data_IF_272917775519
#
_entry.id   IF_272917775519
#
_cell.length_a   1.000
_cell.length_b   1.000
_cell.length_c   1.000
_cell.angle_alpha   90.00
_cell.angle_beta   90.00
_cell.angle_gamma   90.00
#
_symmetry.space_group_name_H-M   'P 1'
#
loop_
_entity.id
_entity.type
_entity.pdbx_description
1 polymer ?
#
# COMPACT_ATOMS: atom_id res chain seq x y z
N UNK A 1 7.76 20.48 -3.16
CA UNK A 1 6.77 21.53 -3.38
C UNK A 1 5.67 21.03 -3.36
N UNK A 2 4.82 21.86 -2.61
CA UNK A 2 2.95 20.93 -3.08
C UNK A 2 2.64 21.51 -4.55
N UNK A 3 2.19 20.73 -5.39
CA UNK A 3 1.51 20.61 -6.48
C UNK A 3 0.27 21.18 -6.28
N UNK A 4 0.06 22.25 -6.59
CA UNK A 4 -1.33 22.58 -5.71
C UNK A 4 -2.60 21.81 -6.92
N UNK A 5 -3.25 21.10 -6.13
CA UNK A 5 -4.20 20.43 -6.95
C UNK A 5 -5.42 21.29 -6.90
N UNK A 6 -6.45 21.48 -8.64
CA UNK A 6 -7.35 21.91 -9.18
C UNK A 6 -8.49 20.87 -8.29
N UNK A 7 -9.78 21.48 -8.25
CA UNK A 7 -10.79 20.33 -8.12
C UNK A 7 -11.46 19.68 -8.95
N UNK A 8 -10.37 19.93 -10.94
CA UNK A 8 -10.23 18.93 -11.66
C UNK A 8 -9.34 17.83 -11.77
N UNK A 9 -8.40 17.84 -10.99
CA UNK A 9 -7.54 16.99 -10.76
C UNK A 9 -7.52 16.12 -9.72
N UNK A 10 -8.28 16.58 -8.45
CA UNK A 10 -8.86 15.56 -7.69
C UNK A 10 -9.93 15.08 -7.97
N UNK A 11 -11.07 15.67 -9.12
CA UNK A 11 -12.30 14.78 -9.76
C UNK A 11 -11.35 12.94 -10.73
N UNK A 12 -10.36 13.70 -10.94
CA UNK A 12 -9.48 12.57 -12.35
C UNK A 12 -8.83 11.77 -11.03
N UNK A 13 -7.86 12.19 -10.21
CA UNK A 13 -7.88 10.97 -9.05
C UNK A 13 -8.59 10.47 -8.57
N UNK A 14 -10.10 11.12 -8.36
CA UNK A 14 -11.24 9.99 -7.41
C UNK A 14 -11.30 9.33 -8.57
N UNK A 15 -11.56 9.03 -9.53
CA UNK A 15 -11.85 8.60 -10.89
C UNK A 15 -10.76 7.34 -10.88
N UNK A 16 -9.45 7.75 -11.02
CA UNK A 16 -8.54 6.88 -11.12
C UNK A 16 -8.04 6.15 -10.22
N UNK A 17 -8.01 6.17 -9.41
CA UNK A 17 -7.97 5.39 -7.95
C UNK A 17 -8.78 4.58 -8.01
N UNK A 18 -10.27 4.49 -8.47
CA UNK A 18 -11.05 3.57 -8.63
C UNK A 18 -11.44 2.27 -9.65
N UNK A 19 -10.88 3.31 -10.89
CA UNK A 19 -10.63 2.33 -12.06
C UNK A 19 -9.23 3.66 -12.98
N UNK A 20 -8.31 2.90 -13.29
CA UNK A 20 -7.23 3.29 -14.08
C UNK A 20 -7.35 2.90 -15.56
N UNK A 21 -7.95 1.84 -15.62
CA UNK A 21 -8.62 1.63 -17.04
C UNK A 21 -9.75 2.07 -18.08
N UNK A 22 -10.31 3.48 -17.41
CA UNK A 22 -11.71 3.69 -17.99
C UNK A 22 -10.97 4.51 -18.91
N UNK A 23 -11.39 4.48 -20.28
CA UNK A 23 -11.10 5.38 -21.37
C UNK A 23 -11.19 6.89 -21.18
N UNK A 24 -10.20 7.50 -21.78
CA UNK A 24 -9.93 9.29 -21.09
C UNK A 24 -11.14 9.91 -21.79
N UNK A 25 -11.09 9.42 -23.00
CA UNK A 25 -12.84 10.04 -23.24
C UNK A 25 -14.13 10.24 -22.38
N UNK A 26 -14.43 8.98 -21.73
CA UNK A 26 -15.38 8.47 -20.82
C UNK A 26 -15.02 9.19 -19.35
N UNK A 27 -13.77 9.03 -19.01
CA UNK A 27 -13.13 9.98 -18.04
C UNK A 27 -13.26 11.59 -18.15
N UNK A 28 -13.14 12.17 -18.99
CA UNK A 28 -13.04 13.42 -19.57
C UNK A 28 -15.11 13.57 -19.31
N UNK A 29 -15.83 12.96 -19.98
CA UNK A 29 -17.15 13.02 -19.80
C UNK A 29 -17.64 13.20 -18.45
N UNK A 30 -16.70 12.09 -18.02
CA UNK A 30 -17.89 12.12 -15.79
C UNK A 30 -16.97 13.30 -14.82
N UNK A 31 -15.65 14.06 -15.58
CA UNK A 31 -15.28 15.07 -14.65
C UNK A 31 -15.20 16.48 -15.71
N UNK A 32 -16.40 16.29 -16.51
CA UNK A 32 -16.28 17.71 -17.36
C UNK A 32 -15.32 18.45 -17.99
N UNK A 33 -14.41 17.41 -18.53
CA UNK A 33 -13.20 18.41 -19.16
C UNK A 33 -13.21 17.11 -20.83
N UNK A 34 -12.39 18.03 -22.03
CA UNK A 34 -12.46 17.72 -23.11
C UNK A 34 -10.90 16.36 -22.78
N UNK A 35 -10.63 15.46 -23.67
CA UNK A 35 -10.17 14.06 -23.88
C UNK A 35 -8.68 15.03 -23.59
N UNK A 36 -8.00 15.91 -24.00
CA UNK A 36 -6.62 16.32 -24.36
C UNK A 36 -6.64 17.09 -23.00
N UNK A 37 -7.40 17.86 -22.37
CA UNK A 37 -7.36 18.30 -20.69
C UNK A 37 -7.35 16.72 -19.80
N UNK A 38 -7.43 15.76 -20.09
CA UNK A 38 -7.39 15.00 -19.03
C UNK A 38 -6.08 14.11 -19.52
N UNK A 39 -5.78 14.24 -20.53
CA UNK A 39 -4.36 13.37 -21.27
C UNK A 39 -3.15 14.05 -20.30
N UNK A 40 -3.00 15.61 -20.58
CA UNK A 40 -2.49 16.59 -19.92
C UNK A 40 -2.25 16.41 -18.53
N UNK A 41 -3.56 16.77 -18.11
CA UNK A 41 -2.96 16.93 -16.74
C UNK A 41 -2.33 15.26 -16.11
N UNK A 42 -3.30 14.14 -16.38
CA UNK A 42 -2.86 12.51 -15.99
C UNK A 42 -1.51 12.34 -16.31
N UNK A 43 -1.06 12.84 -17.21
CA UNK A 43 0.79 12.95 -17.56
C UNK A 43 1.19 13.77 -16.54
N UNK A 44 0.75 15.23 -16.47
CA UNK A 44 1.60 15.85 -15.32
C UNK A 44 1.16 15.48 -14.03
N UNK A 45 0.25 14.57 -13.37
CA UNK A 45 0.12 14.27 -12.15
C UNK A 45 0.91 12.79 -11.92
N UNK A 46 1.44 12.53 -13.18
CA UNK A 46 2.26 10.98 -12.84
C UNK A 46 3.90 11.64 -12.81
N UNK A 47 4.25 12.68 -13.47
CA UNK A 47 5.57 13.66 -13.43
C UNK A 47 5.40 13.98 -12.30
N UNK A 48 4.92 15.12 -12.18
CA UNK A 48 4.80 15.76 -10.68
C UNK A 48 5.02 14.78 -9.21
N UNK A 49 5.05 13.56 -9.55
CA UNK A 49 5.08 12.23 -9.12
C UNK A 49 3.17 12.16 -7.83
N UNK A 50 2.48 13.11 -8.15
CA UNK A 50 1.37 13.08 -7.12
C UNK A 50 0.14 11.42 -7.70
N UNK A 51 0.55 10.86 -8.56
CA UNK A 51 0.23 9.43 -9.11
C UNK A 51 1.78 8.89 -8.92
N UNK A 52 2.01 8.10 -7.52
CA UNK A 52 3.03 7.16 -7.48
C UNK A 52 3.25 6.09 -8.87
N UNK A 53 2.31 5.46 -9.05
CA UNK A 53 1.91 4.50 -10.24
C UNK A 53 0.93 3.65 -10.07
N UNK A 54 0.92 3.52 -11.46
CA UNK A 54 -0.37 2.44 -11.94
C UNK A 54 -0.18 0.68 -11.65
N UNK A 55 -0.97 0.45 -10.85
CA UNK A 55 -0.97 -1.07 -10.83
C UNK A 55 -2.16 -1.95 -10.45
N UNK A 56 -2.05 -3.01 -11.26
CA UNK A 56 -3.75 -4.22 -11.05
C UNK A 56 -3.78 -5.08 -9.51
N UNK A 57 -4.93 -5.03 -9.30
CA UNK A 57 -5.73 -5.21 -7.92
C UNK A 57 -5.74 -6.71 -8.23
N UNK A 58 -4.37 -7.43 -7.71
CA UNK A 58 -5.28 -9.27 -8.13
C UNK A 58 -5.59 -9.56 -7.13
N UNK A 59 -6.33 -10.98 -7.04
CA UNK A 59 -7.04 -11.81 -6.11
C UNK A 59 -6.78 -12.77 -5.27
N UNK A 60 -5.87 -11.91 -4.35
CA UNK A 60 -4.80 -13.13 -3.63
C UNK A 60 -5.21 -14.61 -3.55
N UNK A 61 -6.38 -15.02 -3.47
CA UNK A 61 -7.12 -16.28 -3.17
C UNK A 61 -7.03 -17.14 -4.77
N UNK A 62 -7.13 -16.57 -6.23
CA UNK A 62 -7.00 -16.86 -7.09
C UNK A 62 -6.17 -17.35 -7.69
N UNK A 63 -4.52 -16.48 -6.84
CA UNK A 63 -3.38 -16.56 -7.42
C UNK A 63 -2.86 -17.43 -6.17
N UNK A 64 -3.30 -18.58 -5.19
CA UNK A 64 -2.71 -19.11 -4.14
C UNK A 64 -2.14 -18.81 -3.13
N UNK A 65 -2.57 -17.09 -2.73
CA UNK A 65 -2.13 -16.79 -1.29
C UNK A 65 -3.78 -16.34 -0.25
N UNK A 66 -4.15 -17.31 -0.18
CA UNK A 66 -5.98 -17.01 0.62
C UNK A 66 -5.59 -16.47 2.12
N UNK A 67 -4.11 -16.71 2.67
CA UNK A 67 -4.29 -16.43 3.98
C UNK A 67 -3.55 -14.64 4.14
N UNK A 68 -4.09 -14.02 4.87
CA UNK A 68 -3.34 -12.72 5.09
C UNK A 68 -3.35 -12.91 6.41
N UNK A 69 -2.07 -12.19 6.78
CA UNK A 69 -1.46 -12.42 7.95
C UNK A 69 -1.15 -10.45 8.29
N UNK A 70 -1.72 -10.15 9.62
CA UNK A 70 -0.91 -8.78 10.50
C UNK A 70 -0.05 -9.67 11.68
N UNK A 71 1.20 -9.13 11.58
CA UNK A 71 2.17 -9.08 12.69
C UNK A 71 2.90 -7.80 12.51
N UNK A 72 2.71 -8.02 14.58
CA UNK A 72 3.35 -6.68 15.10
C UNK A 72 4.48 -7.13 15.70
N UNK A 73 5.68 -6.53 15.01
CA UNK A 73 6.69 -7.21 16.01
C UNK A 73 7.58 -6.10 16.84
N UNK A 74 8.21 -6.44 17.91
CA UNK A 74 8.61 -5.22 18.78
C UNK A 74 10.24 -5.55 18.59
N UNK A 75 10.94 -4.63 18.37
CA UNK A 75 12.79 -4.93 18.43
C UNK A 75 13.50 -4.76 19.76
N UNK A 76 14.82 -5.69 19.54
CA UNK A 76 15.66 -5.71 20.96
C UNK A 76 16.28 -4.15 20.90
N UNK A 77 16.48 -3.55 20.21
CA UNK A 77 17.18 -2.56 19.83
C UNK A 77 17.30 -1.60 18.40
N UNK A 78 17.02 -0.46 18.91
CA UNK A 78 16.28 0.91 17.80
C UNK A 78 17.87 1.30 17.62
N UNK A 79 19.04 0.68 17.63
CA UNK A 79 20.04 1.19 16.51
C UNK A 79 19.38 1.36 15.29
N UNK A 80 20.00 2.46 14.69
CA UNK A 80 19.52 3.14 13.11
C UNK A 80 20.29 1.84 11.81
N UNK A 81 21.00 1.47 12.45
CA UNK A 81 21.42 0.33 11.59
C UNK A 81 21.07 -1.21 11.83
N UNK A 82 20.60 -1.74 12.54
CA UNK A 82 19.89 -2.66 12.85
C UNK A 82 18.62 -2.41 12.36
N UNK A 83 17.94 -1.29 12.81
CA UNK A 83 16.44 -0.93 12.02
C UNK A 83 16.40 -1.13 10.40
N UNK A 84 17.65 -0.37 10.17
CA UNK A 84 17.41 -0.25 8.73
C UNK A 84 17.88 -2.18 8.22
N UNK A 85 18.60 -2.58 9.14
CA UNK A 85 18.74 -4.27 8.02
C UNK A 85 17.53 -4.51 8.22
N UNK A 86 16.53 -4.19 9.24
CA UNK A 86 15.38 -5.38 9.32
C UNK A 86 14.58 -4.37 7.98
N UNK A 87 14.13 -3.32 7.74
CA UNK A 87 13.63 -2.61 6.28
C UNK A 87 13.88 -3.35 5.67
N UNK A 88 15.24 -3.35 5.29
CA UNK A 88 15.30 -3.71 3.91
C UNK A 88 15.20 -5.40 4.04
N UNK A 89 15.13 -6.23 5.03
CA UNK A 89 14.94 -7.57 4.87
C UNK A 89 12.74 -7.76 4.74
N UNK A 90 12.33 -6.70 5.38
CA UNK A 90 10.93 -6.55 4.92
C UNK A 90 10.49 -6.29 3.30
N UNK A 91 11.72 -5.34 3.00
CA UNK A 91 11.35 -4.51 2.09
C UNK A 91 11.31 -5.76 0.84
N UNK A 92 12.43 -6.57 1.06
CA UNK A 92 12.72 -7.46 -0.30
C UNK A 92 11.53 -9.04 -0.13
N UNK A 93 11.01 -8.93 0.70
CA UNK A 93 10.57 -9.90 0.92
C UNK A 93 8.39 -10.35 0.06
N UNK A 94 8.83 -10.65 -1.02
CA UNK A 94 7.32 -10.55 -1.99
C UNK A 94 6.14 -10.44 -0.99
N UNK A 95 6.16 -11.28 -0.09
CA UNK A 95 4.79 -11.56 0.60
C UNK A 95 4.28 -10.80 1.38
N UNK A 96 5.49 -9.83 2.00
CA UNK A 96 5.04 -8.41 2.83
C UNK A 96 4.52 -7.72 1.53
N UNK A 97 2.81 -7.17 1.41
CA UNK A 97 2.20 -5.83 1.29
C UNK A 97 2.70 -4.72 1.74
N UNK A 98 2.46 -4.86 3.12
CA UNK A 98 2.60 -3.35 4.06
C UNK A 98 3.78 -3.44 4.84
N UNK A 99 4.54 -2.84 4.74
CA UNK A 99 5.35 -2.88 6.56
C UNK A 99 5.30 -1.23 6.51
N UNK A 100 4.84 -0.78 8.15
CA UNK A 100 5.30 0.22 8.60
C UNK A 100 5.63 0.53 9.97
N UNK A 101 6.55 1.56 10.05
CA UNK A 101 7.44 1.74 11.15
C UNK A 101 6.35 2.88 11.69
N UNK A 102 5.97 2.10 13.40
CA UNK A 102 5.24 3.26 13.79
C UNK A 102 5.91 3.51 14.91
N UNK A 103 4.60 4.28 15.81
CA UNK A 103 5.35 4.97 17.13
C UNK A 103 4.19 3.79 17.87
N UNK A 104 4.93 3.88 19.18
CA UNK A 104 3.45 3.43 20.21
C UNK A 104 4.52 1.39 20.67
N UNK A 105 3.77 1.01 21.37
CA UNK A 105 4.15 -0.02 22.07
C UNK A 105 5.20 -1.60 20.95
N UNK A 106 5.05 -1.13 19.46
CA UNK A 106 5.40 -2.08 17.95
C UNK A 106 6.25 -0.99 17.75
N UNK A 107 7.01 -1.60 16.81
CA UNK A 107 8.01 -0.67 15.88
C UNK A 107 7.73 -0.95 14.63
N UNK A 108 7.44 -2.48 13.83
CA UNK A 108 6.80 -2.98 13.02
C UNK A 108 5.71 -3.09 12.79
N UNK A 109 4.72 -2.67 11.84
CA UNK A 109 3.57 -3.67 11.49
C UNK A 109 3.15 -4.07 9.89
N UNK A 110 3.25 -5.04 9.96
CA UNK A 110 3.47 -5.70 8.71
C UNK A 110 2.07 -6.94 7.99
N UNK A 111 1.59 -6.35 6.75
CA UNK A 111 0.40 -6.89 6.55
C UNK A 111 1.17 -7.67 5.27
N UNK A 112 0.93 -9.31 5.21
CA UNK A 112 1.61 -9.84 3.96
C UNK A 112 0.74 -11.27 4.14
N UNK A 113 0.51 -12.15 2.71
CA UNK A 113 0.08 -13.07 2.47
C UNK A 113 0.91 -14.07 2.02
N UNK A 114 -0.31 -15.42 2.47
CA UNK A 114 0.54 -16.83 2.32
C UNK A 114 -0.06 -18.02 2.04
N UNK A 115 0.40 -18.57 0.98
CA UNK A 115 -0.28 -20.05 0.18
C UNK A 115 -1.32 -20.90 1.35
N UNK A 116 -0.61 -21.17 2.91
CA UNK A 116 -1.21 -21.64 4.00
C UNK A 116 -0.03 -21.53 5.28
N UNK A 117 -0.46 -22.22 6.13
CA UNK A 117 -0.03 -22.08 7.43
C UNK A 117 1.83 -22.62 7.58
N UNK A 118 2.23 -23.55 6.84
CA UNK A 118 3.64 -23.86 6.59
C UNK A 118 4.30 -22.67 5.81
N UNK A 119 3.56 -21.83 5.02
CA UNK A 119 4.51 -20.84 4.61
C UNK A 119 4.69 -19.77 5.35
N UNK A 120 3.55 -19.56 6.32
CA UNK A 120 3.65 -18.43 6.98
C UNK A 120 4.77 -19.06 8.37
N UNK A 121 4.91 -20.20 8.85
CA UNK A 121 6.10 -20.49 9.77
C UNK A 121 7.20 -20.17 8.97
N UNK A 122 7.46 -20.66 7.74
CA UNK A 122 9.18 -20.38 6.69
C UNK A 122 8.95 -19.17 7.05
N UNK A 123 8.25 -17.82 6.74
CA UNK A 123 8.31 -17.04 6.80
C UNK A 123 8.74 -16.22 8.31
N UNK A 124 7.86 -16.51 9.04
CA UNK A 124 7.96 -15.48 10.34
C UNK A 124 9.10 -16.40 10.84
N UNK A 125 10.19 -17.88 10.35
CA UNK A 125 11.84 -17.96 10.71
C UNK A 125 12.60 -17.27 10.41
N UNK A 126 12.21 -17.11 8.86
CA UNK A 126 13.47 -16.11 7.89
C UNK A 126 13.23 -14.48 8.57
N UNK A 127 11.92 -14.43 8.69
CA UNK A 127 12.05 -12.99 8.88
C UNK A 127 11.97 -12.02 10.23
N UNK A 128 11.85 -13.11 11.47
CA UNK A 128 11.85 -12.75 12.75
C UNK A 128 12.66 -13.50 13.23
N UNK A 129 13.21 -14.81 13.39
CA UNK A 129 13.96 -15.94 13.95
C UNK A 129 15.34 -15.99 13.45
N UNK A 130 15.59 -14.98 12.03
CA UNK A 130 16.92 -15.44 11.52
C UNK A 130 17.23 -13.65 12.07
N UNK A 131 16.34 -13.53 12.38
CA UNK A 131 16.82 -11.85 12.57
C UNK A 131 17.25 -11.38 13.97
N UNK A 132 18.33 -11.17 14.63
CA UNK A 132 18.86 -11.11 15.90
C UNK A 132 18.12 -9.85 16.55
N UNK A 133 17.73 -8.41 15.76
CA UNK A 133 16.82 -8.22 16.55
C UNK A 133 16.14 -8.18 16.58
N UNK A 134 15.05 -8.86 16.52
CA UNK A 134 13.50 -9.15 17.02
C UNK A 134 13.16 -9.48 18.49
N UNK A 135 12.53 -8.68 19.67
CA UNK A 135 12.31 -8.85 20.83
C UNK A 135 11.01 -9.75 20.80
N UNK A 136 10.05 -9.54 20.27
CA UNK A 136 8.80 -10.41 20.07
C UNK A 136 8.35 -9.96 19.05
N UNK A 137 7.06 -10.58 18.73
CA UNK A 137 5.97 -10.87 17.84
C UNK A 137 4.17 -11.19 18.15
N UNK A 138 3.57 -10.80 17.44
CA UNK A 138 2.43 -10.81 17.69
C UNK A 138 1.52 -11.03 16.59
N UNK A 139 0.85 -12.19 16.25
CA UNK A 139 0.40 -12.74 14.75
C UNK A 139 -0.95 -12.51 15.11
N UNK A 140 -2.01 -11.98 13.95
CA UNK A 140 -3.11 -12.30 13.55
C UNK A 140 -3.24 -12.43 12.26
N UNK A 141 -4.18 -14.20 12.34
CA UNK A 141 -4.47 -14.47 11.08
C UNK A 141 -6.19 -13.42 10.62
N UNK A 142 -6.06 -12.82 9.57
CA UNK A 142 -7.28 -12.37 8.97
C UNK A 142 -8.31 -13.34 8.96
N UNK A 143 -9.50 -13.37 9.64
CA UNK A 143 -10.28 -14.26 9.07
C UNK A 143 -11.47 -14.04 7.77
N UNK A 144 -11.62 -12.72 7.65
CA UNK A 144 -12.03 -12.10 5.93
C UNK A 144 -11.84 -11.02 5.83
N UNK A 145 -11.47 -10.59 4.59
CA UNK A 145 -10.98 -9.03 3.99
C UNK A 145 -12.50 -8.21 3.98
N UNK A 146 -12.65 -7.41 4.80
CA UNK A 146 -14.48 -6.92 5.11
C UNK A 146 -13.96 -5.37 4.31
N UNK A 147 -12.60 -4.68 4.00
CA UNK A 147 -12.19 -3.95 3.22
C UNK A 147 -10.65 -3.78 3.13
N UNK A 148 -10.13 -3.34 1.68
CA UNK A 148 -8.81 -3.66 1.45
C UNK A 148 -8.70 -2.42 -0.02
N UNK A 149 -8.09 -1.88 0.06
CA UNK A 149 -7.54 -1.05 -0.98
C UNK A 149 -6.11 0.54 -0.60
N UNK A 150 -5.74 1.01 -1.67
CA UNK A 150 -4.56 2.13 -1.44
C UNK A 150 -5.33 3.28 -1.86
N UNK A 151 -6.59 3.29 -2.04
CA UNK A 151 -7.13 4.97 -2.28
C UNK A 151 -7.09 5.89 -1.03
N UNK A 152 -6.73 6.93 -1.38
CA UNK A 152 -6.81 8.02 -0.50
C UNK A 152 -7.94 8.85 -0.49
N UNK A 153 -8.09 9.68 0.27
CA UNK A 153 -9.10 10.69 -0.09
C UNK A 153 -8.52 11.98 -0.14
N UNK A 154 -9.18 11.94 -1.81
CA UNK A 154 -8.72 13.06 -2.48
C UNK A 154 -9.55 14.06 -2.45
N UNK A 155 -11.15 13.99 -2.11
CA UNK A 155 -12.07 15.17 -2.19
C UNK A 155 -11.47 15.81 -0.70
N UNK A 156 -12.08 17.64 -1.49
CA UNK A 156 -12.03 18.51 -0.08
C UNK A 156 -13.60 18.62 -0.09
N UNK A 157 -14.25 18.59 1.16
CA UNK A 157 -15.41 18.78 1.38
C UNK A 157 -15.22 20.36 1.26
N UNK A 158 -15.31 20.81 0.02
CA UNK A 158 -15.91 22.57 0.28
C UNK A 158 -16.88 22.87 1.04
N UNK A 159 -16.65 22.83 2.12
CA UNK A 159 -18.07 23.50 3.58
C UNK A 159 -17.23 25.12 3.23
N UNK A 160 -18.16 25.95 2.51
CA UNK A 160 -18.97 26.73 2.23
C UNK A 160 -19.67 27.68 1.11
#
# INVERSE_FOLDING_TARGET
>A
MATTLDVFDRKLLAEVQRDAQLPQNELGVRVNLSTAAVNRRLRRLAEDGVIDRYAAIVSPEKVGCPLTIVSMVEVESEQIDLLDAMKRTFERCPQIQQCYYVAGEWDFVLIFTARDMEQYNELTRQLFFSNNNVKRFKTLVSMSRVKVGLGVPVDVEIDE
#
